data_IF_682068378418
#
_entry.id   IF_682068378418
#
_cell.length_a   1.000
_cell.length_b   1.000
_cell.length_c   1.000
_cell.angle_alpha   90.00
_cell.angle_beta   90.00
_cell.angle_gamma   90.00
#
_symmetry.space_group_name_H-M   'P 1'
#
loop_
_entity.id
_entity.type
_entity.pdbx_description
1 polymer ?
#
# COMPACT_ATOMS: atom_id res chain seq x y z
N UNK A 1 -13.64 7.50 -5.03
CA UNK A 1 -12.79 6.45 -3.94
C UNK A 1 -12.11 7.39 -2.87
N UNK A 2 -11.78 7.66 -1.90
CA UNK A 2 -11.40 8.39 -0.57
C UNK A 2 -9.71 7.70 -0.64
N UNK A 3 -9.18 8.51 0.20
CA UNK A 3 -8.10 7.80 0.72
C UNK A 3 -7.76 6.72 1.68
N UNK A 4 -7.28 5.63 1.87
CA UNK A 4 -7.29 4.90 3.35
C UNK A 4 -6.55 5.70 4.65
N UNK A 5 -5.82 6.15 4.53
CA UNK A 5 -4.81 6.79 5.07
C UNK A 5 -5.07 8.40 5.66
N UNK A 6 -5.10 8.49 6.74
CA UNK A 6 -5.51 9.92 7.25
C UNK A 6 -4.10 10.84 6.93
N UNK A 7 -3.54 11.87 6.10
CA UNK A 7 -1.97 12.50 6.11
C UNK A 7 -2.33 13.65 6.41
N UNK A 8 -1.32 14.42 7.11
CA UNK A 8 -0.86 15.52 7.58
C UNK A 8 -0.70 16.39 6.26
N UNK A 9 -1.35 17.36 6.26
CA UNK A 9 -1.01 17.90 4.72
C UNK A 9 -1.69 17.79 3.43
N UNK A 10 -2.53 16.66 3.89
CA UNK A 10 -2.83 16.09 2.96
C UNK A 10 -3.84 16.72 1.92
N UNK A 11 -4.16 16.73 0.23
CA UNK A 11 -4.99 17.86 -0.94
C UNK A 11 -6.23 17.51 -0.38
N UNK A 12 -6.82 16.86 0.38
CA UNK A 12 -8.26 16.63 0.84
C UNK A 12 -9.40 18.01 0.68
N UNK A 13 -9.11 18.96 1.14
CA UNK A 13 -9.75 19.92 0.80
C UNK A 13 -9.12 20.51 -0.53
N UNK A 14 -8.06 20.33 -1.04
CA UNK A 14 -8.02 21.26 -2.38
C UNK A 14 -8.63 20.55 -3.72
N UNK A 15 -8.83 18.93 -3.54
CA UNK A 15 -9.02 18.26 -4.53
C UNK A 15 -10.21 18.71 -5.68
N UNK A 16 -11.23 19.24 -5.33
CA UNK A 16 -11.64 19.91 -6.39
C UNK A 16 -11.49 20.84 -6.90
N UNK A 17 -10.54 21.90 -6.19
CA UNK A 17 -10.14 22.68 -7.18
C UNK A 17 -8.91 22.59 -7.78
N UNK A 18 -8.16 21.56 -7.83
CA UNK A 18 -7.43 20.84 -8.78
C UNK A 18 -7.51 19.89 -9.80
N UNK A 19 -9.35 19.27 -9.11
CA UNK A 19 -9.48 18.71 -10.62
C UNK A 19 -10.20 19.53 -11.82
N UNK A 20 -10.77 21.13 -11.15
CA UNK A 20 -10.76 22.16 -12.37
C UNK A 20 -10.19 22.63 -13.02
N UNK A 21 -8.73 22.43 -12.19
CA UNK A 21 -7.79 22.29 -13.15
C UNK A 21 -6.97 21.84 -14.38
N UNK A 22 -7.15 20.74 -13.88
CA UNK A 22 -6.79 19.39 -15.28
C UNK A 22 -7.42 19.96 -16.30
N UNK A 23 -6.26 19.29 -17.44
CA UNK A 23 -6.79 19.47 -19.33
C UNK A 23 -7.94 18.48 -19.45
N UNK A 24 -8.51 18.94 -20.33
CA UNK A 24 -9.82 18.14 -20.79
C UNK A 24 -9.59 16.53 -21.03
N UNK A 25 -8.57 16.61 -21.42
CA UNK A 25 -7.92 14.73 -21.81
C UNK A 25 -6.51 15.19 -21.36
N UNK A 26 -6.21 14.07 -20.76
CA UNK A 26 -5.01 13.42 -20.46
C UNK A 26 -4.39 11.94 -20.74
N UNK A 27 -3.43 11.48 -20.80
CA UNK A 27 -3.24 10.19 -21.07
C UNK A 27 -2.36 9.35 -19.96
N UNK A 28 -1.74 10.65 -19.03
CA UNK A 28 -1.03 10.04 -17.95
C UNK A 28 -0.98 11.08 -17.06
N UNK A 29 -1.29 10.37 -15.63
CA UNK A 29 -1.13 11.50 -14.20
C UNK A 29 -0.23 11.02 -13.07
N UNK A 30 0.51 11.98 -12.89
CA UNK A 30 1.75 11.78 -12.01
C UNK A 30 1.40 12.55 -11.03
N UNK A 31 1.59 12.34 -9.50
CA UNK A 31 1.33 12.94 -8.50
C UNK A 31 3.07 12.65 -7.75
N UNK A 32 3.83 13.87 -7.82
CA UNK A 32 5.11 13.82 -7.59
C UNK A 32 5.49 13.28 -5.83
N UNK A 33 4.16 14.78 -5.39
CA UNK A 33 3.66 14.31 -3.99
C UNK A 33 2.79 14.27 -3.33
N UNK A 34 2.63 12.34 -2.93
CA UNK A 34 1.18 12.25 -3.25
C UNK A 34 0.79 12.17 -2.05
N UNK A 35 1.28 12.33 -0.51
CA UNK A 35 0.53 11.99 0.78
C UNK A 35 -0.06 10.50 0.53
N UNK A 36 -1.29 11.28 1.60
CA UNK A 36 -2.89 10.55 1.40
C UNK A 36 -3.16 10.43 0.26
N UNK A 37 -3.14 10.49 -1.35
CA UNK A 37 -3.28 9.88 -2.59
C UNK A 37 -4.30 10.60 -2.79
N UNK A 38 -5.35 11.66 -2.12
CA UNK A 38 -6.88 12.23 -2.42
C UNK A 38 -7.14 12.67 -3.86
N UNK A 39 -6.33 13.32 -4.20
CA UNK A 39 -6.00 13.75 -5.71
C UNK A 39 -6.30 12.49 -6.81
N UNK A 40 -5.27 11.60 -6.67
CA UNK A 40 -4.88 10.07 -7.11
C UNK A 40 -5.90 9.31 -7.13
N UNK A 41 -6.62 9.22 -6.04
CA UNK A 41 -7.88 8.18 -5.69
C UNK A 41 -9.56 9.02 -6.18
N UNK A 42 -9.37 10.13 -6.04
CA UNK A 42 -10.71 10.46 -6.47
C UNK A 42 -10.88 10.80 -7.35
N UNK A 43 -10.31 11.11 -8.56
CA UNK A 43 -10.48 11.31 -9.88
C UNK A 43 -10.58 9.60 -10.58
N UNK A 44 -11.25 10.22 -12.51
CA UNK A 44 -11.30 8.83 -12.83
C UNK A 44 -9.76 8.22 -13.41
N UNK A 45 -9.63 6.74 -13.32
CA UNK A 45 -8.58 6.36 -13.30
C UNK A 45 -7.99 6.95 -14.78
N UNK A 46 -6.65 7.28 -14.91
CA UNK A 46 -6.07 7.19 -16.55
C UNK A 46 -4.69 6.10 -17.02
N UNK A 47 -4.51 6.23 -18.39
CA UNK A 47 -3.76 4.71 -18.85
C UNK A 47 -2.81 4.63 -18.43
N UNK A 48 -2.22 5.72 -17.71
CA UNK A 48 -1.16 5.58 -16.70
C UNK A 48 -1.18 6.43 -15.29
N UNK A 49 -1.06 5.85 -14.56
CA UNK A 49 -0.59 6.58 -13.32
C UNK A 49 0.15 5.97 -12.21
N UNK A 50 0.94 7.31 -12.31
CA UNK A 50 2.25 7.52 -11.05
C UNK A 50 1.91 8.10 -10.16
N UNK A 51 2.03 7.53 -8.49
CA UNK A 51 2.26 7.71 -7.20
C UNK A 51 3.90 7.72 -6.74
N UNK A 52 4.34 8.98 -6.87
CA UNK A 52 5.62 9.36 -5.80
C UNK A 52 5.53 10.31 -4.66
N UNK A 53 6.15 9.87 -3.57
CA UNK A 53 6.42 10.54 -2.48
C UNK A 53 7.62 10.35 -1.49
N UNK A 54 8.37 11.47 -0.75
CA UNK A 54 9.01 11.23 -0.31
C UNK A 54 9.52 10.04 0.54
N UNK A 55 8.25 10.31 1.54
CA UNK A 55 8.20 9.15 2.51
C UNK A 55 8.10 7.97 1.60
N UNK A 56 9.17 7.06 2.19
CA UNK A 56 9.29 6.00 1.37
C UNK A 56 7.78 4.65 2.80
N UNK A 57 7.47 4.85 3.97
CA UNK A 57 6.61 4.06 4.47
C UNK A 57 5.45 3.86 3.72
N UNK A 58 5.05 5.64 3.39
CA UNK A 58 3.53 5.78 2.78
C UNK A 58 3.89 5.35 1.32
N UNK A 59 4.91 5.20 0.84
CA UNK A 59 5.11 4.58 -0.91
C UNK A 59 5.52 3.25 -0.42
N UNK A 60 5.39 2.41 0.54
CA UNK A 60 5.47 1.12 0.76
C UNK A 60 3.80 0.88 1.15
N UNK A 61 3.06 1.05 1.87
CA UNK A 61 2.29 1.26 2.07
C UNK A 61 0.96 0.77 1.17
N UNK A 62 1.27 2.10 0.56
CA UNK A 62 0.22 1.71 -0.82
C UNK A 62 0.90 0.58 -1.70
N UNK A 63 2.20 0.41 -2.03
CA UNK A 63 2.53 -0.54 -2.49
C UNK A 63 2.00 -1.74 -2.28
N UNK A 64 1.95 -2.30 -0.90
CA UNK A 64 1.36 -3.37 -0.20
C UNK A 64 -0.56 -3.51 -0.13
N UNK A 65 -0.87 -2.19 -0.23
CA UNK A 65 -2.36 -1.86 -0.57
C UNK A 65 -2.72 -2.50 -1.94
N UNK A 66 -1.95 -2.44 -2.77
CA UNK A 66 -2.16 -2.26 -4.40
C UNK A 66 -1.78 -4.08 -4.54
N UNK A 67 -0.91 -4.44 -4.14
CA UNK A 67 0.10 -6.05 -4.43
C UNK A 67 -0.35 -7.16 -3.48
N UNK A 68 -0.51 -6.64 -2.05
CA UNK A 68 -0.47 -7.65 -1.07
C UNK A 68 -1.31 -7.37 -0.32
N UNK A 69 -3.06 -7.26 -0.14
CA UNK A 69 -3.97 -6.81 0.34
C UNK A 69 -4.38 -7.77 1.54
N UNK A 70 -3.93 -9.17 0.63
CA UNK A 70 -4.82 -9.92 1.80
C UNK A 70 -3.65 -10.51 2.81
N UNK A 71 -2.03 -10.12 2.64
CA UNK A 71 -0.97 -9.76 3.43
C UNK A 71 -0.76 -8.96 4.55
N UNK A 72 -1.37 -7.55 3.91
CA UNK A 72 -1.48 -6.88 4.81
C UNK A 72 -2.58 -6.87 5.49
N UNK A 73 -3.87 -7.17 5.41
CA UNK A 73 -4.73 -7.70 6.26
C UNK A 73 -4.86 -8.67 6.91
N UNK A 74 -4.19 -9.47 7.70
CA UNK A 74 -3.94 -10.63 7.72
C UNK A 74 -2.48 -10.02 9.21
N UNK A 75 -2.05 -9.25 8.65
CA UNK A 75 -1.01 -8.65 9.57
C UNK A 75 -1.19 -7.63 10.63
N UNK A 76 -2.32 -7.01 9.84
CA UNK A 76 -3.13 -5.73 10.56
C UNK A 76 -3.79 -6.73 11.98
N UNK A 77 -4.42 -8.03 11.20
CA UNK A 77 -5.29 -8.61 11.97
C UNK A 77 -5.13 -9.20 13.60
N UNK A 78 -3.46 -9.45 13.41
CA UNK A 78 -2.56 -9.37 14.64
C UNK A 78 -1.91 -8.17 15.90
N UNK A 79 -2.65 -7.25 15.42
CA UNK A 79 -2.46 -5.90 15.88
C UNK A 79 -3.65 -5.84 16.72
N UNK A 80 -3.31 -6.08 18.16
CA UNK A 80 -4.45 -5.57 19.07
C UNK A 80 -4.05 -3.82 19.11
N UNK A 81 -5.86 -3.31 19.69
CA UNK A 81 -6.29 -2.02 18.83
C UNK A 81 -6.16 -1.59 20.14
N UNK A 82 -4.98 -0.37 19.99
CA UNK A 82 -5.04 0.88 21.19
C UNK A 82 -4.45 0.84 22.52
N UNK A 83 -3.25 0.47 22.67
CA UNK A 83 -2.17 0.46 23.69
C UNK A 83 -1.16 1.59 23.81
N UNK A 84 -1.18 2.56 24.62
CA UNK A 84 0.08 3.34 24.68
C UNK A 84 1.62 2.36 24.62
N UNK A 85 1.72 1.70 25.12
CA UNK A 85 2.40 0.70 25.02
C UNK A 85 2.98 0.17 23.49
N UNK A 86 2.00 -0.18 23.07
CA UNK A 86 2.19 -0.79 21.47
C UNK A 86 2.27 0.57 20.23
N UNK A 87 1.55 2.01 20.59
CA UNK A 87 2.07 2.86 20.11
C UNK A 87 3.68 3.32 19.84
N UNK A 88 4.12 3.21 21.21
CA UNK A 88 5.93 3.19 21.36
C UNK A 88 6.51 2.30 20.95
N UNK A 89 6.18 1.22 20.84
CA UNK A 89 6.09 0.03 20.31
C UNK A 89 6.66 0.35 18.59
N UNK A 90 5.41 0.25 18.24
CA UNK A 90 5.54 1.00 16.76
C UNK A 90 6.33 1.89 16.06
N UNK A 91 6.33 3.03 17.03
CA UNK A 91 7.16 4.55 16.86
C UNK A 91 8.57 3.74 16.45
N UNK A 92 9.00 3.27 17.76
CA UNK A 92 10.22 2.48 17.87
C UNK A 92 10.76 1.68 16.66
N UNK A 93 10.41 0.54 16.66
CA UNK A 93 10.01 -0.40 15.01
C UNK A 93 10.07 0.78 13.52
N UNK A 94 9.63 1.71 13.56
CA UNK A 94 9.53 2.46 12.39
C UNK A 94 10.44 3.59 12.26
N UNK A 95 10.51 4.22 13.63
CA UNK A 95 12.39 4.46 13.84
C UNK A 95 13.25 4.15 13.49
N UNK A 96 13.75 2.51 13.08
CA UNK A 96 14.67 2.14 12.68
C UNK A 96 14.86 2.40 11.10
N UNK A 97 16.11 2.67 10.76
CA UNK A 97 16.48 3.03 9.23
C UNK A 97 16.59 2.05 8.35
N UNK A 98 16.75 0.76 8.96
CA UNK A 98 16.90 -0.47 7.88
C UNK A 98 15.36 -1.04 7.81
N UNK A 99 15.02 -1.22 6.35
CA UNK A 99 14.12 -1.89 5.82
C UNK A 99 14.37 -3.35 6.29
N UNK A 100 13.77 -3.87 7.17
CA UNK A 100 13.50 -5.43 7.43
C UNK A 100 13.53 -6.28 6.55
N UNK A 101 13.87 -7.33 6.23
CA UNK A 101 14.33 -8.41 5.43
C UNK A 101 13.19 -8.98 4.87
N UNK A 102 12.76 -9.15 3.24
CA UNK A 102 11.30 -9.06 3.14
C UNK A 102 10.58 -10.11 3.65
N UNK A 103 9.20 -9.91 4.22
CA UNK A 103 8.37 -10.66 4.86
C UNK A 103 8.43 -11.93 4.18
N UNK A 104 7.94 -13.14 5.03
CA UNK A 104 7.80 -14.43 4.65
C UNK A 104 6.54 -14.36 3.92
N UNK A 105 6.33 -15.16 2.51
CA UNK A 105 5.33 -15.97 2.13
C UNK A 105 4.22 -16.02 2.74
N UNK A 106 2.67 -15.47 2.80
CA UNK A 106 1.98 -15.71 3.58
C UNK A 106 0.92 -16.83 3.04
N UNK A 107 0.53 -17.92 3.91
CA UNK A 107 -0.33 -18.71 3.57
C UNK A 107 -1.38 -18.52 2.68
N UNK A 108 -2.46 -17.42 3.10
CA UNK A 108 -2.99 -17.05 2.55
C UNK A 108 -3.46 -16.95 1.18
N UNK A 109 -2.33 -16.22 0.66
CA UNK A 109 -2.18 -15.44 -0.27
C UNK A 109 -1.78 -17.56 -1.61
N UNK A 110 -1.07 -17.95 -1.04
CA UNK A 110 -0.90 -19.38 -1.75
C UNK A 110 -2.86 -20.08 -1.52
N UNK A 111 -3.40 -19.96 -0.60
CA UNK A 111 -4.80 -20.71 -0.39
C UNK A 111 -5.59 -19.82 -1.55
N UNK A 112 -5.93 -19.06 -1.50
CA UNK A 112 -6.70 -18.00 -2.45
C UNK A 112 -6.09 -18.13 -4.53
N UNK A 113 -4.65 -18.57 -4.56
CA UNK A 113 -4.50 -18.56 -6.03
C UNK A 113 -4.75 -20.13 -6.18
N UNK A 114 -4.61 -21.41 -5.06
CA UNK A 114 -5.29 -22.50 -4.61
C UNK A 114 -6.66 -22.98 -5.15
N UNK A 115 -7.69 -21.93 -4.59
CA UNK A 115 -8.71 -21.86 -4.96
C UNK A 115 -9.22 -21.53 -6.03
N UNK A 116 -8.87 -20.65 -6.53
CA UNK A 116 -8.88 -19.23 -7.61
C UNK A 116 -8.45 -19.91 -9.16
N UNK A 117 -7.38 -20.82 -9.00
CA UNK A 117 -6.68 -21.45 -10.05
C UNK A 117 -6.66 -22.68 -9.90
N UNK A 118 -5.67 -23.09 -11.42
CA UNK A 118 -6.40 -24.58 -11.53
C UNK A 118 -3.92 -25.37 -11.03
N UNK A 119 -3.80 -26.31 -11.06
CA UNK A 119 -2.79 -26.47 -10.06
C UNK A 119 -1.53 -26.30 -11.33
N UNK A 120 -1.82 -26.41 -12.33
CA UNK A 120 -0.84 -26.16 -13.39
C UNK A 120 -0.39 -24.24 -13.06
N UNK A 121 -1.23 -23.69 -13.44
CA UNK A 121 -1.48 -22.25 -13.13
C UNK A 121 -0.97 -21.74 -12.05
N UNK A 122 -1.56 -22.23 -10.64
CA UNK A 122 -0.54 -22.14 -9.63
C UNK A 122 1.00 -22.51 -9.63
N UNK A 123 1.54 -23.42 -9.97
CA UNK A 123 3.03 -24.09 -9.89
C UNK A 123 3.87 -22.50 -10.71
N UNK A 124 2.72 -22.04 -11.99
CA UNK A 124 3.67 -21.12 -12.55
C UNK A 124 3.83 -19.61 -12.01
N UNK A 125 2.12 -19.27 -10.94
CA UNK A 125 2.54 -18.56 -10.58
C UNK A 125 3.05 -18.35 -9.01
N UNK A 126 2.96 -19.38 -8.10
CA UNK A 126 3.71 -19.19 -6.83
C UNK A 126 5.52 -18.60 -7.49
N UNK A 127 6.39 -19.25 -7.56
CA UNK A 127 7.67 -18.46 -8.35
C UNK A 127 7.78 -16.90 -7.83
N UNK A 128 6.39 -16.52 -8.70
CA UNK A 128 6.56 -14.96 -8.91
C UNK A 128 6.01 -14.13 -7.80
N UNK A 129 4.88 -14.71 -7.14
CA UNK A 129 4.13 -14.49 -5.74
C UNK A 129 5.15 -14.46 -5.08
N UNK A 130 6.28 -15.41 -4.56
CA UNK A 130 7.33 -15.18 -4.32
C UNK A 130 8.85 -14.34 -4.39
N UNK A 131 8.43 -14.02 -5.73
CA UNK A 131 9.44 -12.95 -5.72
C UNK A 131 9.22 -11.81 -5.04
N UNK A 132 7.29 -11.86 -5.23
CA UNK A 132 7.11 -10.70 -5.35
C UNK A 132 7.01 -9.78 -3.06
N UNK A 133 6.68 -11.27 -3.13
CA UNK A 133 6.19 -11.32 -1.44
C UNK A 133 7.90 -10.48 -0.53
N UNK A 134 9.08 -10.48 -1.40
CA UNK A 134 10.78 -10.08 -1.55
C UNK A 134 10.40 -9.01 -1.37
N UNK A 135 9.44 -8.47 -2.14
CA UNK A 135 10.03 -6.60 -2.62
C UNK A 135 8.75 -5.50 -2.06
N UNK A 136 8.41 -6.33 -0.60
CA UNK A 136 6.91 -5.04 0.10
C UNK A 136 7.59 -6.01 1.79
N UNK A 137 7.73 -4.75 1.95
CA UNK A 137 7.94 -5.11 3.52
C UNK A 137 6.05 -4.67 4.14
N UNK A 138 5.45 -5.82 4.51
CA UNK A 138 3.95 -5.87 4.66
C UNK A 138 4.03 -5.39 5.77
N UNK A 139 4.73 -6.02 6.75
CA UNK A 139 4.84 -5.65 8.61
C UNK A 139 5.32 -3.97 9.11
N UNK A 140 5.91 -3.63 8.15
CA UNK A 140 6.41 -1.84 8.21
C UNK A 140 5.36 -1.50 7.95
N UNK A 141 4.50 -1.53 6.69
CA UNK A 141 2.92 -1.62 5.85
C UNK A 141 2.11 -1.36 7.41
N UNK A 142 1.64 -2.47 7.67
CA UNK A 142 0.61 -2.37 8.73
C UNK A 142 0.87 -1.82 9.94
N UNK A 143 2.14 -1.95 10.78
CA UNK A 143 2.33 -0.91 11.84
C UNK A 143 2.29 0.90 11.21
N UNK A 144 2.97 1.00 9.99
CA UNK A 144 2.85 2.37 9.65
C UNK A 144 0.74 2.85 9.64
N UNK A 145 0.24 1.83 9.14
CA UNK A 145 -1.49 2.26 8.77
C UNK A 145 -1.95 2.69 10.24
N UNK A 146 -1.68 1.83 11.41
CA UNK A 146 -1.63 1.56 12.45
C UNK A 146 -1.38 3.29 14.05
#
# INVERSE_FOLDING_TARGET
MNSIISWIGGKKALRELIYQRFPLSYGRYIEVFGGGGWVLFGKPPSGMEVYNDYNSDLTNLFRCVRDRPLALIQELGFFPLNGREEFNYLKRFLNREEFMAPGPWYQDEGHVAEQCLTPEACGEIRPLLEERARMYDVKRAACFYQ
#
